data_IF_750389329585
#
_entry.id   IF_750389329585
#
_cell.length_a   1.000
_cell.length_b   1.000
_cell.length_c   1.000
_cell.angle_alpha   90.00
_cell.angle_beta   90.00
_cell.angle_gamma   90.00
#
_symmetry.space_group_name_H-M   'P 1'
#
loop_
_entity.id
_entity.type
_entity.pdbx_description
1 polymer ?
2 non-polymer ?
3 non-polymer ?
4 non-polymer ?
5 non-polymer ?
6 non-polymer ?
7 water ?
#
# COMPACT_ATOMS: atom_id res chain seq x y z
N UNK A 9 -13.16 13.73 8.74
CA UNK A 9 -13.36 15.12 8.30
C UNK A 9 -13.77 15.20 6.85
N UNK A 10 -14.34 16.34 6.45
CA UNK A 10 -14.82 16.51 5.09
C UNK A 10 -13.98 17.34 4.15
N UNK A 11 -12.68 17.44 4.44
CA UNK A 11 -11.77 18.20 3.58
C UNK A 11 -11.90 17.74 2.13
N UNK A 12 -11.67 18.66 1.21
CA UNK A 12 -11.70 18.34 -0.21
C UNK A 12 -10.67 19.15 -0.97
N UNK A 13 -10.37 18.74 -2.20
CA UNK A 13 -9.43 19.46 -3.07
C UNK A 13 -10.18 20.14 -4.17
N UNK A 14 -9.64 21.27 -4.62
CA UNK A 14 -10.17 21.98 -5.77
C UNK A 14 -8.97 21.96 -6.69
N UNK A 15 -9.13 21.39 -7.86
CA UNK A 15 -8.04 21.31 -8.82
C UNK A 15 -8.46 22.03 -10.06
N UNK A 16 -7.69 23.06 -10.42
CA UNK A 16 -7.99 23.82 -11.62
C UNK A 16 -7.03 23.31 -12.68
N UNK A 17 -7.56 22.50 -13.59
CA UNK A 17 -6.73 21.87 -14.59
C UNK A 17 -6.01 22.71 -15.62
N UNK A 18 -5.07 22.07 -16.32
CA UNK A 18 -4.37 22.76 -17.40
C UNK A 18 -2.91 23.12 -17.24
N UNK A 19 -2.23 22.56 -16.25
CA UNK A 19 -0.80 22.83 -16.05
C UNK A 19 0.03 21.57 -16.18
N UNK A 20 1.19 21.66 -16.84
CA UNK A 20 2.03 20.46 -16.93
C UNK A 20 2.79 20.37 -15.61
N UNK A 21 3.00 19.17 -15.09
CA UNK A 21 3.75 19.03 -13.84
C UNK A 21 5.21 19.12 -14.21
N UNK A 22 5.97 19.97 -13.51
CA UNK A 22 7.39 20.09 -13.84
C UNK A 22 8.19 20.33 -12.62
N UNK A 23 9.36 19.70 -12.57
CA UNK A 23 10.23 19.88 -11.42
C UNK A 23 10.55 18.61 -10.66
N UNK A 24 11.16 18.79 -9.50
CA UNK A 24 11.54 17.71 -8.63
C UNK A 24 10.48 17.41 -7.59
N UNK A 25 10.45 16.15 -7.16
CA UNK A 25 9.55 15.73 -6.08
C UNK A 25 10.28 14.63 -5.34
N UNK A 26 10.26 14.67 -4.01
CA UNK A 26 10.92 13.66 -3.18
C UNK A 26 9.89 12.63 -2.77
N UNK A 27 10.15 11.36 -3.10
CA UNK A 27 9.23 10.29 -2.78
C UNK A 27 9.37 9.87 -1.33
N UNK A 28 8.22 9.68 -0.67
CA UNK A 28 8.19 9.29 0.74
C UNK A 28 8.43 7.81 0.97
N UNK A 29 8.61 7.44 2.24
CA UNK A 29 8.81 6.05 2.59
C UNK A 29 7.53 5.26 2.34
N UNK A 30 7.66 3.95 2.13
CA UNK A 30 6.52 3.08 1.84
C UNK A 30 5.60 2.81 3.01
N UNK A 31 4.38 3.32 2.91
CA UNK A 31 3.36 3.10 3.93
C UNK A 31 3.21 1.61 4.24
N UNK A 32 3.16 0.80 3.19
CA UNK A 32 2.97 -0.63 3.38
C UNK A 32 4.16 -1.44 3.80
N UNK A 33 5.30 -0.77 3.96
CA UNK A 33 6.50 -1.42 4.51
C UNK A 33 6.52 -0.99 5.98
N UNK A 34 6.24 0.29 6.21
CA UNK A 34 6.24 0.82 7.57
C UNK A 34 5.26 0.12 8.49
N UNK A 35 4.09 -0.24 7.97
CA UNK A 35 3.09 -0.89 8.79
C UNK A 35 3.55 -2.23 9.36
N UNK A 36 3.94 -3.19 8.50
CA UNK A 36 4.38 -4.47 9.06
C UNK A 36 5.64 -4.36 9.91
N UNK A 37 6.54 -3.46 9.55
CA UNK A 37 7.77 -3.28 10.30
C UNK A 37 7.47 -2.72 11.69
N UNK A 38 6.48 -1.82 11.78
CA UNK A 38 6.09 -1.30 13.10
C UNK A 38 5.49 -2.43 13.94
N UNK A 39 4.68 -3.29 13.32
CA UNK A 39 4.10 -4.39 14.09
C UNK A 39 5.17 -5.37 14.51
N UNK A 40 6.26 -5.45 13.77
CA UNK A 40 7.36 -6.36 14.11
C UNK A 40 7.99 -5.99 15.45
N UNK A 41 7.93 -4.71 15.83
CA UNK A 41 8.53 -4.29 17.11
C UNK A 41 7.91 -4.99 18.29
N UNK A 42 6.68 -5.47 18.13
CA UNK A 42 6.00 -6.19 19.21
C UNK A 42 6.76 -7.45 19.60
N UNK A 43 7.53 -7.99 18.66
CA UNK A 43 8.30 -9.21 18.87
C UNK A 43 9.49 -9.09 19.81
N UNK A 44 9.87 -7.87 20.18
CA UNK A 44 11.03 -7.70 21.09
C UNK A 44 10.71 -6.78 22.25
N UNK A 45 11.55 -6.81 23.28
CA UNK A 45 11.35 -5.91 24.41
C UNK A 45 12.30 -4.77 24.27
N UNK A 46 13.22 -4.90 23.30
CA UNK A 46 14.24 -3.89 23.07
C UNK A 46 13.79 -2.73 22.21
N UNK A 47 14.39 -1.55 22.45
CA UNK A 47 14.05 -0.35 21.67
C UNK A 47 14.34 -0.50 20.19
N UNK A 48 13.47 0.09 19.35
CA UNK A 48 13.67 0.03 17.91
C UNK A 48 13.55 1.40 17.31
N UNK A 49 14.23 1.61 16.18
CA UNK A 49 14.16 2.91 15.50
C UNK A 49 13.85 2.66 14.05
N UNK A 50 12.81 3.32 13.56
CA UNK A 50 12.39 3.16 12.17
C UNK A 50 12.36 4.49 11.49
N UNK A 51 13.17 4.65 10.44
CA UNK A 51 13.16 5.93 9.76
C UNK A 51 12.62 5.83 8.35
N UNK A 52 12.40 7.00 7.74
CA UNK A 52 11.78 7.16 6.43
C UNK A 52 10.35 6.68 6.50
N UNK A 53 9.73 6.90 7.65
CA UNK A 53 8.33 6.52 7.84
C UNK A 53 7.45 7.71 7.47
N UNK A 54 6.52 7.53 6.53
CA UNK A 54 5.66 8.64 6.12
C UNK A 54 4.62 9.06 7.12
N UNK A 55 4.37 10.37 7.18
CA UNK A 55 3.35 10.86 8.08
C UNK A 55 2.04 10.90 7.34
N UNK A 56 1.27 9.84 7.50
CA UNK A 56 -0.03 9.70 6.87
C UNK A 56 -0.88 8.92 7.84
N UNK A 57 -2.19 9.01 7.67
CA UNK A 57 -3.11 8.40 8.64
C UNK A 57 -2.93 6.95 9.01
N UNK A 58 -2.57 6.08 8.06
CA UNK A 58 -2.39 4.67 8.43
C UNK A 58 -1.26 4.49 9.41
N UNK A 59 -0.19 5.25 9.22
CA UNK A 59 0.94 5.18 10.14
C UNK A 59 0.47 5.69 11.50
N UNK A 60 -0.24 6.81 11.51
CA UNK A 60 -0.71 7.34 12.79
C UNK A 60 -1.63 6.38 13.51
N UNK A 61 -2.50 5.71 12.78
CA UNK A 61 -3.38 4.73 13.43
C UNK A 61 -2.63 3.53 13.95
N UNK A 62 -1.57 3.13 13.27
CA UNK A 62 -0.76 2.01 13.74
C UNK A 62 -0.07 2.41 15.04
N UNK A 63 0.42 3.64 15.10
CA UNK A 63 1.11 4.11 16.30
C UNK A 63 0.15 4.18 17.45
N UNK A 64 -1.09 4.56 17.15
CA UNK A 64 -2.13 4.64 18.19
C UNK A 64 -2.37 3.23 18.76
N UNK A 65 -2.46 2.24 17.87
CA UNK A 65 -2.66 0.87 18.31
C UNK A 65 -1.51 0.39 19.18
N UNK A 66 -0.27 0.68 18.77
CA UNK A 66 0.88 0.26 19.55
C UNK A 66 0.83 0.89 20.93
N UNK A 67 0.44 2.16 21.02
CA UNK A 67 0.32 2.79 22.34
C UNK A 67 -0.77 2.13 23.15
N UNK A 68 -1.89 1.77 22.52
CA UNK A 68 -2.97 1.08 23.22
C UNK A 68 -2.47 -0.25 23.74
N UNK A 69 -1.57 -0.90 22.99
CA UNK A 69 -1.03 -2.18 23.41
C UNK A 69 0.02 -2.05 24.49
N UNK A 70 0.40 -0.81 24.84
CA UNK A 70 1.36 -0.60 25.91
C UNK A 70 2.70 0.00 25.56
N UNK A 71 2.99 0.14 24.27
CA UNK A 71 4.27 0.70 23.87
C UNK A 71 4.40 2.18 24.17
N UNK A 72 5.63 2.61 24.37
CA UNK A 72 5.95 4.01 24.62
C UNK A 72 6.66 4.42 23.34
N UNK A 73 6.21 5.48 22.66
CA UNK A 73 6.84 5.87 21.42
C UNK A 73 6.73 7.32 21.04
N UNK A 74 7.55 7.73 20.08
CA UNK A 74 7.53 9.08 19.54
C UNK A 74 7.69 9.02 18.05
N UNK A 75 7.07 9.96 17.35
CA UNK A 75 7.14 10.03 15.90
C UNK A 75 7.54 11.44 15.56
N UNK A 76 8.79 11.60 15.14
CA UNK A 76 9.37 12.91 14.81
C UNK A 76 10.26 12.84 13.59
N UNK A 77 10.13 13.82 12.70
CA UNK A 77 10.94 13.89 11.48
C UNK A 77 10.96 12.57 10.72
N UNK A 78 9.76 12.02 10.49
CA UNK A 78 9.61 10.76 9.78
C UNK A 78 10.37 9.62 10.41
N UNK A 79 10.50 9.66 11.73
CA UNK A 79 11.20 8.61 12.45
C UNK A 79 10.40 8.16 13.64
N UNK A 80 10.23 6.85 13.76
CA UNK A 80 9.52 6.26 14.90
C UNK A 80 10.55 5.70 15.86
N UNK A 81 10.46 6.15 17.12
CA UNK A 81 11.34 5.70 18.19
C UNK A 81 10.42 4.94 19.12
N UNK A 82 10.61 3.64 19.27
CA UNK A 82 9.70 2.89 20.13
C UNK A 82 10.31 1.95 21.15
N UNK A 83 9.70 1.98 22.34
CA UNK A 83 10.04 1.09 23.44
C UNK A 83 8.84 0.16 23.45
N UNK A 84 9.00 -1.07 22.92
CA UNK A 84 7.91 -2.05 22.83
C UNK A 84 7.52 -2.73 24.11
N UNK A 85 7.07 -1.93 25.08
CA UNK A 85 6.66 -2.44 26.38
C UNK A 85 5.22 -2.91 26.29
N UNK A 86 4.97 -3.87 25.41
CA UNK A 86 3.62 -4.39 25.18
C UNK A 86 3.08 -5.12 26.39
N UNK A 87 1.89 -4.77 26.83
CA UNK A 87 1.33 -5.41 28.01
C UNK A 87 -0.09 -5.86 27.83
N UNK A 88 -0.52 -5.93 26.59
CA UNK A 88 -1.89 -6.33 26.27
C UNK A 88 -1.88 -7.08 24.95
N UNK A 89 -2.89 -7.89 24.69
CA UNK A 89 -2.92 -8.61 23.42
C UNK A 89 -4.27 -8.50 22.75
N UNK A 90 -4.96 -7.39 23.01
CA UNK A 90 -6.28 -7.16 22.43
C UNK A 90 -6.24 -6.00 21.48
N UNK A 91 -6.55 -6.28 20.21
CA UNK A 91 -6.59 -5.25 19.18
C UNK A 91 -8.08 -5.00 18.97
N UNK A 92 -8.56 -3.86 19.47
CA UNK A 92 -10.00 -3.62 19.39
C UNK A 92 -10.63 -3.40 18.05
N UNK A 93 -11.92 -3.71 18.01
CA UNK A 93 -12.72 -3.60 16.79
C UNK A 93 -12.71 -2.25 16.12
N UNK A 94 -12.66 -1.19 16.93
CA UNK A 94 -12.67 0.16 16.37
C UNK A 94 -11.44 0.39 15.49
N UNK A 95 -10.29 -0.01 15.98
CA UNK A 95 -9.05 0.16 15.24
C UNK A 95 -9.08 -0.68 13.97
N UNK A 96 -9.60 -1.89 14.08
CA UNK A 96 -9.72 -2.78 12.92
C UNK A 96 -10.67 -2.17 11.87
N UNK A 97 -11.73 -1.51 12.31
CA UNK A 97 -12.66 -0.90 11.35
C UNK A 97 -12.02 0.27 10.64
N UNK A 98 -11.11 0.94 11.34
CA UNK A 98 -10.40 2.09 10.79
C UNK A 98 -9.33 1.68 9.80
N UNK A 99 -8.74 0.51 10.01
CA UNK A 99 -7.66 0.03 9.16
C UNK A 99 -7.56 -1.47 9.34
N UNK A 100 -8.11 -2.24 8.39
CA UNK A 100 -8.09 -3.69 8.50
C UNK A 100 -6.70 -4.27 8.59
N UNK A 101 -5.69 -3.53 8.12
CA UNK A 101 -4.32 -4.05 8.18
C UNK A 101 -3.85 -4.18 9.64
N UNK A 102 -4.65 -3.70 10.59
CA UNK A 102 -4.31 -3.84 12.01
C UNK A 102 -4.28 -5.34 12.37
N UNK A 103 -4.78 -6.18 11.46
CA UNK A 103 -4.77 -7.61 11.65
C UNK A 103 -3.32 -8.10 11.72
N UNK A 104 -2.39 -7.27 11.24
CA UNK A 104 -0.96 -7.61 11.28
C UNK A 104 -0.43 -7.71 12.71
N UNK A 105 -1.23 -7.25 13.67
CA UNK A 105 -0.86 -7.34 15.08
C UNK A 105 -1.02 -8.78 15.58
N UNK A 106 -1.77 -9.60 14.84
CA UNK A 106 -2.01 -10.98 15.26
C UNK A 106 -0.77 -11.86 15.36
N UNK A 107 0.00 -11.95 14.28
CA UNK A 107 1.20 -12.78 14.32
C UNK A 107 2.17 -12.41 15.45
N UNK A 108 2.51 -11.13 15.61
CA UNK A 108 3.44 -10.67 16.66
C UNK A 108 2.90 -10.94 18.07
N UNK A 109 1.65 -10.56 18.30
CA UNK A 109 1.06 -10.78 19.63
C UNK A 109 1.07 -12.26 19.99
N UNK A 110 0.78 -13.11 19.02
CA UNK A 110 0.79 -14.55 19.26
C UNK A 110 2.19 -15.01 19.57
N UNK A 111 3.17 -14.50 18.83
CA UNK A 111 4.55 -14.89 19.05
C UNK A 111 5.08 -14.43 20.40
N UNK A 112 4.53 -13.34 20.90
CA UNK A 112 4.98 -12.79 22.18
C UNK A 112 4.29 -13.35 23.39
N UNK A 113 2.98 -13.57 23.29
CA UNK A 113 2.18 -14.04 24.40
C UNK A 113 1.56 -15.41 24.27
N UNK A 114 1.53 -15.99 23.07
CA UNK A 114 0.91 -17.29 22.91
C UNK A 114 -0.61 -17.15 22.80
N UNK A 115 -1.09 -15.91 22.81
CA UNK A 115 -2.51 -15.65 22.65
C UNK A 115 -2.77 -14.27 22.12
N UNK A 116 -3.94 -14.09 21.53
CA UNK A 116 -4.31 -12.81 20.95
C UNK A 116 -5.81 -12.72 20.75
N UNK A 117 -6.35 -11.51 20.82
CA UNK A 117 -7.77 -11.27 20.61
C UNK A 117 -7.80 -10.08 19.67
N UNK A 118 -8.11 -10.35 18.40
CA UNK A 118 -8.08 -9.30 17.37
C UNK A 118 -9.41 -9.17 16.67
N UNK A 119 -9.93 -7.95 16.57
CA UNK A 119 -11.20 -7.76 15.90
C UNK A 119 -11.16 -8.27 14.47
N UNK A 120 -12.24 -8.90 14.01
CA UNK A 120 -12.26 -9.40 12.64
C UNK A 120 -12.68 -8.28 11.70
N UNK A 121 -11.92 -8.04 10.64
CA UNK A 121 -12.27 -6.98 9.70
C UNK A 121 -13.67 -7.17 9.12
N UNK A 122 -14.34 -6.07 8.79
CA UNK A 122 -15.64 -6.15 8.15
C UNK A 122 -15.34 -6.03 6.65
N UNK A 123 -16.37 -5.81 5.81
CA UNK A 123 -16.13 -5.64 4.39
C UNK A 123 -15.41 -4.31 4.16
N UNK A 125 -14.54 -1.11 0.95
CA UNK A 125 -15.06 -0.60 -0.32
C UNK A 125 -14.33 -1.22 -1.51
N UNK A 126 -13.11 -1.68 -1.29
CA UNK A 126 -12.30 -2.32 -2.35
C UNK A 126 -12.77 -3.77 -2.60
N UNK A 127 -13.45 -4.35 -1.62
CA UNK A 127 -13.97 -5.71 -1.71
C UNK A 127 -14.20 -6.34 -0.35
N UNK A 128 -14.85 -7.51 -0.34
CA UNK A 128 -15.13 -8.23 0.91
C UNK A 128 -13.81 -8.44 1.66
N UNK A 129 -12.78 -8.85 0.92
CA UNK A 129 -11.43 -9.06 1.47
C UNK A 129 -11.37 -9.92 2.73
N UNK A 130 -11.77 -11.19 2.60
CA UNK A 130 -11.71 -12.04 3.79
C UNK A 130 -10.28 -12.38 4.15
N UNK A 131 -10.07 -12.87 5.37
CA UNK A 131 -8.72 -13.23 5.80
C UNK A 131 -8.61 -14.71 6.11
N UNK A 132 -9.35 -15.51 5.34
CA UNK A 132 -9.32 -16.96 5.54
C UNK A 132 -7.93 -17.54 5.52
N UNK A 133 -7.05 -17.00 4.68
CA UNK A 133 -5.68 -17.50 4.59
C UNK A 133 -4.89 -17.20 5.85
N UNK A 134 -5.12 -16.04 6.48
CA UNK A 134 -4.43 -15.72 7.73
C UNK A 134 -4.88 -16.72 8.79
N UNK A 135 -6.19 -16.89 8.92
CA UNK A 135 -6.72 -17.80 9.92
C UNK A 135 -6.32 -19.23 9.63
N UNK A 136 -6.32 -19.62 8.37
CA UNK A 136 -5.92 -20.97 8.01
C UNK A 136 -4.47 -21.21 8.41
N UNK A 137 -3.60 -20.23 8.19
CA UNK A 137 -2.20 -20.39 8.58
C UNK A 137 -2.06 -20.63 10.07
N UNK A 138 -2.73 -19.80 10.88
CA UNK A 138 -2.59 -19.98 12.32
C UNK A 138 -3.15 -21.30 12.80
N UNK A 139 -4.17 -21.82 12.14
CA UNK A 139 -4.70 -23.12 12.54
C UNK A 139 -3.66 -24.17 12.22
N UNK A 140 -3.06 -24.08 11.05
CA UNK A 140 -2.01 -25.03 10.65
C UNK A 140 -0.82 -24.94 11.58
N UNK A 141 -0.61 -23.77 12.18
CA UNK A 141 0.51 -23.56 13.11
C UNK A 141 0.20 -24.20 14.45
N UNK A 142 -1.01 -24.72 14.59
CA UNK A 142 -1.41 -25.38 15.82
C UNK A 142 -2.20 -24.55 16.80
N UNK A 143 -2.59 -23.34 16.41
CA UNK A 143 -3.36 -22.51 17.33
C UNK A 143 -4.84 -22.85 17.32
N UNK A 144 -5.50 -22.57 18.44
CA UNK A 144 -6.93 -22.77 18.53
C UNK A 144 -7.49 -21.42 18.12
N UNK A 145 -8.35 -21.42 17.11
CA UNK A 145 -8.91 -20.18 16.58
C UNK A 145 -10.41 -20.20 16.65
N UNK A 146 -10.99 -19.19 17.25
CA UNK A 146 -12.45 -19.12 17.38
C UNK A 146 -12.93 -17.71 17.21
N UNK A 147 -14.05 -17.54 16.51
CA UNK A 147 -14.62 -16.22 16.30
C UNK A 147 -15.81 -16.05 17.23
N UNK A 148 -15.77 -15.04 18.09
CA UNK A 148 -16.84 -14.75 19.04
C UNK A 148 -16.89 -13.27 19.25
N UNK A 149 -18.10 -12.71 19.36
CA UNK A 149 -18.25 -11.28 19.60
C UNK A 149 -17.53 -10.46 18.54
N UNK A 150 -17.42 -11.02 17.34
CA UNK A 150 -16.75 -10.32 16.26
C UNK A 150 -15.23 -10.22 16.40
N UNK A 151 -14.66 -11.00 17.32
CA UNK A 151 -13.22 -11.01 17.53
C UNK A 151 -12.68 -12.38 17.22
N UNK A 152 -11.42 -12.44 16.81
CA UNK A 152 -10.78 -13.72 16.54
C UNK A 152 -9.97 -14.00 17.80
N UNK A 153 -10.31 -15.07 18.50
CA UNK A 153 -9.59 -15.48 19.72
C UNK A 153 -8.63 -16.54 19.30
N UNK A 154 -7.34 -16.30 19.51
CA UNK A 154 -6.32 -17.26 19.13
C UNK A 154 -5.49 -17.64 20.34
N UNK A 155 -5.36 -18.94 20.56
CA UNK A 155 -4.59 -19.46 21.68
C UNK A 155 -3.66 -20.52 21.19
N UNK A 156 -2.41 -20.41 21.63
CA UNK A 156 -1.36 -21.34 21.22
C UNK A 156 -0.84 -22.10 22.43
N UNK A 157 -1.01 -23.42 22.43
CA UNK A 157 -0.55 -24.25 23.53
C UNK A 157 0.96 -24.34 23.56
N UNK A 158 1.58 -24.37 22.39
CA UNK A 158 3.04 -24.44 22.28
C UNK A 158 3.51 -24.14 20.87
N UNK A 159 4.68 -23.51 20.76
CA UNK A 159 5.23 -23.18 19.46
C UNK A 159 5.85 -24.41 18.85
N UNK A 160 5.58 -24.63 17.58
CA UNK A 160 6.14 -25.78 16.88
C UNK A 160 6.43 -25.37 15.47
N UNK A 161 7.25 -26.14 14.78
CA UNK A 161 7.56 -25.80 13.40
C UNK A 161 6.30 -25.88 12.57
N UNK A 162 6.28 -25.12 11.48
CA UNK A 162 5.12 -25.09 10.62
C UNK A 162 5.52 -25.22 9.18
N UNK A 163 4.70 -25.91 8.40
CA UNK A 163 4.93 -26.03 6.97
C UNK A 163 3.57 -25.70 6.39
N UNK A 164 3.47 -24.54 5.76
CA UNK A 164 2.20 -24.08 5.21
C UNK A 164 2.29 -23.53 3.81
N UNK A 165 1.31 -23.85 2.97
CA UNK A 165 1.27 -23.34 1.61
C UNK A 165 0.00 -22.52 1.43
N UNK A 166 0.15 -21.26 1.01
CA UNK A 166 -0.99 -20.39 0.79
C UNK A 166 -1.77 -20.84 -0.45
N UNK A 167 -3.09 -20.84 -0.35
CA UNK A 167 -3.96 -21.22 -1.47
C UNK A 167 -3.94 -20.16 -2.55
N UNK A 168 -3.55 -18.95 -2.18
CA UNK A 168 -3.51 -17.81 -3.09
C UNK A 168 -2.46 -16.87 -2.54
N UNK A 169 -1.88 -16.02 -3.40
CA UNK A 169 -0.83 -15.11 -2.93
C UNK A 169 -1.44 -13.92 -2.19
N UNK A 170 -1.06 -13.76 -0.93
CA UNK A 170 -1.57 -12.67 -0.11
C UNK A 170 -0.43 -11.95 0.58
N UNK A 171 -0.39 -10.63 0.40
CA UNK A 171 0.65 -9.79 0.97
C UNK A 171 0.65 -9.79 2.48
N UNK A 172 -0.43 -9.35 3.11
CA UNK A 172 -0.40 -9.31 4.57
C UNK A 172 -0.51 -10.69 5.17
N UNK A 173 -1.04 -11.65 4.42
CA UNK A 173 -1.11 -13.01 4.94
C UNK A 173 0.31 -13.53 5.08
N UNK A 174 1.12 -13.27 4.07
CA UNK A 174 2.52 -13.67 4.11
C UNK A 174 3.22 -12.96 5.27
N UNK A 175 2.96 -11.67 5.43
CA UNK A 175 3.59 -10.92 6.51
C UNK A 175 3.19 -11.41 7.88
N UNK A 176 1.90 -11.69 8.06
CA UNK A 176 1.42 -12.16 9.36
C UNK A 176 2.10 -13.47 9.70
N UNK A 177 2.27 -14.34 8.70
CA UNK A 177 2.93 -15.63 8.92
C UNK A 177 4.38 -15.45 9.29
N UNK A 178 5.09 -14.60 8.55
CA UNK A 178 6.51 -14.33 8.81
C UNK A 178 6.73 -13.75 10.21
N UNK A 179 5.86 -12.83 10.61
CA UNK A 179 5.96 -12.20 11.92
C UNK A 179 5.86 -13.24 13.02
N UNK A 180 4.93 -14.17 12.88
CA UNK A 180 4.79 -15.22 13.88
C UNK A 180 5.96 -16.20 13.85
N UNK A 181 6.29 -16.70 12.66
CA UNK A 181 7.38 -17.68 12.54
C UNK A 181 8.72 -17.16 13.01
N UNK A 182 8.92 -15.86 12.93
CA UNK A 182 10.17 -15.26 13.38
C UNK A 182 10.38 -15.48 14.89
N UNK A 183 9.30 -15.77 15.60
CA UNK A 183 9.34 -15.98 17.04
C UNK A 183 9.44 -17.45 17.42
N UNK A 184 9.36 -18.34 16.43
CA UNK A 184 9.39 -19.79 16.69
C UNK A 184 10.79 -20.34 16.51
N UNK A 185 11.40 -20.86 17.60
CA UNK A 185 12.76 -21.41 17.56
C UNK A 185 12.91 -22.73 16.87
N UNK A 186 12.34 -22.82 15.67
CA UNK A 186 12.43 -24.04 14.85
C UNK A 186 12.43 -23.66 13.39
N UNK A 187 12.74 -24.63 12.55
CA UNK A 187 12.78 -24.42 11.10
C UNK A 187 11.41 -24.61 10.49
N UNK A 188 10.86 -23.54 9.91
CA UNK A 188 9.54 -23.61 9.28
C UNK A 188 9.61 -23.26 7.82
N UNK A 189 8.53 -23.57 7.09
CA UNK A 189 8.47 -23.30 5.66
C UNK A 189 7.16 -22.74 5.19
N UNK A 190 7.23 -21.70 4.36
CA UNK A 190 6.03 -21.10 3.77
C UNK A 190 6.16 -21.26 2.28
N UNK A 191 5.08 -21.65 1.62
CA UNK A 191 5.08 -21.79 0.16
C UNK A 191 4.03 -20.87 -0.45
N UNK A 192 4.27 -20.44 -1.68
CA UNK A 192 3.39 -19.55 -2.42
C UNK A 192 3.22 -18.22 -1.73
N UNK A 193 4.33 -17.63 -1.28
CA UNK A 193 4.29 -16.34 -0.59
C UNK A 193 4.30 -15.19 -1.56
N UNK A 194 3.97 -14.01 -1.02
CA UNK A 194 3.98 -12.76 -1.78
C UNK A 194 5.44 -12.29 -1.82
N UNK A 195 5.85 -11.68 -2.93
CA UNK A 195 7.22 -11.19 -3.13
C UNK A 195 7.33 -9.67 -3.17
N UNK A 196 6.23 -8.98 -2.86
CA UNK A 196 6.22 -7.51 -2.87
C UNK A 196 7.40 -6.91 -2.14
N UNK A 197 7.95 -5.78 -2.63
CA UNK A 197 9.09 -5.11 -1.98
C UNK A 197 8.91 -4.87 -0.50
N UNK A 198 7.67 -4.59 -0.10
CA UNK A 198 7.36 -4.34 1.31
C UNK A 198 7.54 -5.59 2.14
N UNK A 199 7.23 -6.73 1.55
CA UNK A 199 7.38 -8.00 2.25
C UNK A 199 8.88 -8.23 2.42
N UNK A 200 9.66 -7.95 1.36
CA UNK A 200 11.12 -8.14 1.43
C UNK A 200 11.75 -7.20 2.45
N UNK A 201 11.21 -6.01 2.61
CA UNK A 201 11.73 -5.03 3.59
C UNK A 201 11.45 -5.54 5.01
N UNK A 202 10.25 -6.08 5.22
CA UNK A 202 9.90 -6.64 6.54
C UNK A 202 10.86 -7.78 6.84
N UNK A 203 11.15 -8.61 5.83
CA UNK A 203 12.05 -9.73 6.03
C UNK A 203 13.44 -9.26 6.48
N UNK A 204 13.97 -8.18 5.89
CA UNK A 204 15.26 -7.72 6.37
C UNK A 204 15.17 -7.35 7.83
N UNK A 205 14.09 -6.67 8.23
CA UNK A 205 13.93 -6.30 9.65
C UNK A 205 13.89 -7.55 10.56
N UNK A 206 13.15 -8.58 10.17
CA UNK A 206 13.08 -9.78 10.99
C UNK A 206 14.46 -10.42 11.13
N UNK A 207 15.28 -10.34 10.08
CA UNK A 207 16.63 -10.89 10.15
C UNK A 207 17.48 -10.02 11.07
N UNK A 208 17.32 -8.70 10.99
CA UNK A 208 18.06 -7.80 11.88
C UNK A 208 17.73 -8.13 13.32
N UNK A 209 16.50 -8.56 13.57
CA UNK A 209 16.06 -8.92 14.93
C UNK A 209 16.63 -10.23 15.40
N UNK A 210 17.13 -11.02 14.45
CA UNK A 210 17.75 -12.28 14.80
C UNK A 210 17.19 -13.52 14.12
N UNK A 211 16.09 -13.39 13.40
CA UNK A 211 15.52 -14.57 12.72
C UNK A 211 16.30 -14.84 11.46
N UNK A 212 16.21 -16.06 10.95
CA UNK A 212 16.85 -16.43 9.70
C UNK A 212 15.72 -16.59 8.71
N UNK A 213 15.86 -15.98 7.54
CA UNK A 213 14.83 -16.10 6.51
C UNK A 213 15.49 -16.22 5.16
N UNK A 214 15.15 -17.28 4.43
CA UNK A 214 15.70 -17.47 3.09
C UNK A 214 14.54 -17.53 2.13
N UNK A 215 14.63 -16.73 1.07
CA UNK A 215 13.59 -16.69 0.04
C UNK A 215 14.12 -17.33 -1.23
N UNK A 216 13.41 -18.31 -1.76
CA UNK A 216 13.78 -18.97 -3.01
C UNK A 216 12.49 -19.20 -3.75
N UNK A 217 12.34 -18.56 -4.90
CA UNK A 217 11.10 -18.68 -5.65
C UNK A 217 10.04 -18.06 -4.76
N UNK A 218 8.92 -18.76 -4.56
CA UNK A 218 7.90 -18.23 -3.67
C UNK A 218 7.85 -19.01 -2.37
N UNK A 219 9.00 -19.56 -1.98
CA UNK A 219 9.11 -20.28 -0.71
C UNK A 219 9.97 -19.48 0.25
N UNK A 220 9.62 -19.53 1.52
CA UNK A 220 10.39 -18.85 2.55
C UNK A 220 10.69 -19.87 3.63
N UNK A 221 11.97 -19.99 3.97
CA UNK A 221 12.40 -20.90 5.01
C UNK A 221 12.72 -20.00 6.18
N UNK A 222 12.13 -20.30 7.33
CA UNK A 222 12.32 -19.46 8.51
C UNK A 222 12.81 -20.24 9.71
N UNK A 223 13.72 -19.61 10.45
CA UNK A 223 14.22 -20.15 11.71
C UNK A 223 14.07 -18.99 12.66
N UNK A 224 13.11 -19.10 13.57
CA UNK A 224 12.85 -18.02 14.51
C UNK A 224 13.65 -18.05 15.79
N UNK A 225 13.32 -17.15 16.71
CA UNK A 225 14.01 -17.06 17.99
C UNK A 225 13.12 -16.49 19.08
N UNK A 226 13.36 -16.92 20.32
CA UNK A 226 12.57 -16.45 21.44
C UNK A 226 13.20 -15.26 22.12
N UNK A 227 14.35 -14.81 21.60
CA UNK A 227 15.03 -13.65 22.18
C UNK A 227 15.40 -12.67 21.09
N UNK A 228 14.40 -12.20 20.37
CA UNK A 228 14.62 -11.25 19.27
C UNK A 228 15.08 -9.90 19.80
N UNK A 229 16.00 -9.29 19.06
CA UNK A 229 16.60 -8.01 19.40
C UNK A 229 15.93 -6.81 18.81
N UNK A 230 16.28 -5.63 19.32
CA UNK A 230 15.76 -4.40 18.78
C UNK A 230 16.49 -4.09 17.48
N UNK A 231 15.99 -3.16 16.70
CA UNK A 231 16.63 -2.86 15.42
C UNK A 231 16.50 -1.43 15.01
N UNK A 232 17.32 -1.03 14.04
CA UNK A 232 17.28 0.30 13.44
C UNK A 232 17.12 0.03 11.96
N UNK A 233 16.18 0.71 11.31
CA UNK A 233 15.94 0.46 9.89
C UNK A 233 15.34 1.66 9.16
N UNK A 234 15.71 1.81 7.89
CA UNK A 234 15.16 2.87 7.04
C UNK A 234 14.31 2.15 6.01
N UNK A 235 13.00 2.41 6.03
CA UNK A 235 12.10 1.73 5.09
C UNK A 235 12.29 2.11 3.66
N UNK A 236 11.98 1.18 2.75
CA UNK A 236 12.11 1.45 1.32
C UNK A 236 11.16 2.56 0.91
N UNK A 237 11.45 3.21 -0.22
CA UNK A 237 10.61 4.30 -0.75
C UNK A 237 9.26 3.71 -1.15
N UNK A 238 8.24 4.57 -1.27
CA UNK A 238 6.91 4.11 -1.67
C UNK A 238 6.80 4.05 -3.19
N UNK A 239 6.77 2.84 -3.76
CA UNK A 239 6.69 2.68 -5.22
C UNK A 239 5.34 3.08 -5.80
N UNK A 240 4.30 3.07 -4.97
CA UNK A 240 2.98 3.44 -5.48
C UNK A 240 2.95 4.95 -5.63
N UNK A 241 3.51 5.67 -4.68
CA UNK A 241 3.54 7.13 -4.80
C UNK A 241 4.40 7.46 -6.02
N UNK A 242 5.54 6.79 -6.14
CA UNK A 242 6.42 7.02 -7.28
C UNK A 242 5.71 6.80 -8.59
N UNK A 243 4.99 5.68 -8.74
CA UNK A 243 4.28 5.42 -9.98
C UNK A 243 3.21 6.45 -10.28
N UNK A 244 2.58 6.94 -9.23
CA UNK A 244 1.53 7.94 -9.36
C UNK A 244 2.05 9.23 -9.94
N UNK A 245 3.21 9.70 -9.47
CA UNK A 245 3.77 10.93 -10.02
C UNK A 245 4.27 10.69 -11.44
N UNK A 246 4.75 9.49 -11.72
CA UNK A 246 5.21 9.18 -13.08
C UNK A 246 4.04 9.32 -14.02
N UNK A 247 2.89 8.78 -13.60
CA UNK A 247 1.71 8.88 -14.44
C UNK A 247 1.34 10.34 -14.62
N UNK A 248 1.43 11.10 -13.54
CA UNK A 248 1.10 12.52 -13.61
C UNK A 248 1.94 13.26 -14.63
N UNK A 249 3.23 12.96 -14.67
CA UNK A 249 4.12 13.64 -15.63
C UNK A 249 3.70 13.35 -17.05
N UNK A 250 3.43 12.08 -17.35
CA UNK A 250 3.06 11.70 -18.71
C UNK A 250 1.68 12.25 -19.11
N UNK A 251 0.72 12.16 -18.20
CA UNK A 251 -0.63 12.63 -18.46
C UNK A 251 -0.69 14.13 -18.73
N UNK A 252 0.05 14.92 -17.95
CA UNK A 252 0.06 16.36 -18.10
C UNK A 252 1.07 16.86 -19.09
N UNK A 253 1.81 15.95 -19.72
CA UNK A 253 2.84 16.30 -20.69
C UNK A 253 3.87 17.24 -20.07
N UNK A 254 4.29 16.91 -18.85
CA UNK A 254 5.28 17.71 -18.14
C UNK A 254 6.62 17.00 -18.12
N UNK A 255 7.42 17.32 -17.10
CA UNK A 255 8.73 16.70 -16.96
C UNK A 255 9.09 16.78 -15.50
N UNK A 256 9.16 15.63 -14.84
CA UNK A 256 9.49 15.65 -13.42
C UNK A 256 10.68 14.79 -13.12
N UNK A 257 11.31 15.09 -12.00
CA UNK A 257 12.47 14.32 -11.57
C UNK A 257 12.14 13.76 -10.20
N UNK A 258 11.94 12.44 -10.12
CA UNK A 258 11.64 11.83 -8.83
C UNK A 258 12.92 11.55 -8.06
N UNK A 259 12.96 11.99 -6.81
CA UNK A 259 14.13 11.73 -5.97
C UNK A 259 13.76 10.71 -4.92
N UNK A 260 14.73 9.86 -4.60
CA UNK A 260 14.56 8.85 -3.57
C UNK A 260 13.61 7.74 -3.88
N UNK A 261 13.42 7.45 -5.16
CA UNK A 261 12.57 6.32 -5.56
C UNK A 261 13.52 5.19 -5.96
N UNK A 262 12.98 4.02 -6.27
CA UNK A 262 13.79 2.86 -6.67
C UNK A 262 13.28 2.29 -7.97
N UNK A 263 14.08 2.42 -9.03
CA UNK A 263 13.67 1.88 -10.32
C UNK A 263 13.45 0.38 -10.22
N UNK A 264 14.18 -0.29 -9.34
CA UNK A 264 14.04 -1.75 -9.24
C UNK A 264 12.76 -2.26 -8.61
N UNK A 265 11.90 -1.34 -8.15
CA UNK A 265 10.61 -1.75 -7.58
C UNK A 265 9.51 -1.29 -8.54
N UNK A 266 9.90 -0.85 -9.73
CA UNK A 266 8.93 -0.30 -10.69
C UNK A 266 8.94 -0.88 -12.10
N UNK A 267 9.54 -2.05 -12.29
CA UNK A 267 9.63 -2.60 -13.65
C UNK A 267 8.35 -2.66 -14.46
N UNK A 268 7.31 -3.27 -13.90
CA UNK A 268 6.05 -3.40 -14.64
C UNK A 268 5.41 -2.07 -14.92
N UNK A 269 5.54 -1.13 -13.99
CA UNK A 269 4.96 0.20 -14.16
C UNK A 269 5.67 0.98 -15.27
N UNK A 270 7.00 0.99 -15.25
CA UNK A 270 7.78 1.68 -16.28
C UNK A 270 7.48 1.07 -17.64
N UNK A 271 7.36 -0.24 -17.69
CA UNK A 271 7.07 -0.95 -18.95
C UNK A 271 5.79 -0.47 -19.59
N UNK A 272 4.71 -0.44 -18.80
CA UNK A 272 3.42 0.02 -19.31
C UNK A 272 3.47 1.50 -19.66
N UNK A 273 4.14 2.28 -18.84
CA UNK A 273 4.22 3.72 -19.08
C UNK A 273 4.86 4.02 -20.43
N UNK A 274 5.93 3.29 -20.76
CA UNK A 274 6.60 3.48 -22.03
C UNK A 274 5.73 3.04 -23.19
N UNK A 275 4.99 1.96 -23.02
CA UNK A 275 4.11 1.48 -24.09
C UNK A 275 3.03 2.51 -24.42
N UNK A 276 2.64 3.29 -23.41
CA UNK A 276 1.60 4.29 -23.61
C UNK A 276 2.14 5.56 -24.24
N UNK A 277 3.45 5.77 -24.14
CA UNK A 277 4.05 6.95 -24.74
C UNK A 277 4.97 7.74 -23.82
N UNK A 278 5.08 7.32 -22.58
CA UNK A 278 5.94 8.02 -21.64
C UNK A 278 7.39 7.56 -21.75
N UNK A 279 8.28 8.25 -21.05
CA UNK A 279 9.69 7.88 -21.02
C UNK A 279 10.21 8.08 -19.62
N UNK A 280 11.10 7.20 -19.20
CA UNK A 280 11.71 7.26 -17.87
C UNK A 280 13.22 7.11 -18.04
N UNK A 281 13.97 8.11 -17.61
CA UNK A 281 15.43 8.10 -17.70
C UNK A 281 16.05 8.18 -16.32
N UNK A 282 16.89 7.21 -15.99
CA UNK A 282 17.54 7.21 -14.69
C UNK A 282 18.79 8.07 -14.74
N UNK A 283 18.96 8.93 -13.73
CA UNK A 283 20.10 9.84 -13.59
C UNK A 283 20.57 9.53 -12.21
N UNK A 284 21.62 8.70 -12.12
CA UNK A 284 22.10 8.22 -10.81
C UNK A 284 20.90 7.42 -10.28
N UNK A 285 20.32 7.83 -9.16
CA UNK A 285 19.15 7.12 -8.65
C UNK A 285 17.85 7.85 -8.99
N UNK A 286 17.96 9.09 -9.45
CA UNK A 286 16.79 9.89 -9.80
C UNK A 286 16.13 9.40 -11.06
N UNK A 287 14.82 9.65 -11.17
CA UNK A 287 14.10 9.21 -12.36
C UNK A 287 13.45 10.37 -13.05
N UNK A 288 13.88 10.66 -14.29
CA UNK A 288 13.31 11.77 -15.05
C UNK A 288 12.21 11.20 -15.90
N UNK A 289 11.01 11.78 -15.78
CA UNK A 289 9.85 11.26 -16.50
C UNK A 289 9.14 12.32 -17.28
N UNK A 290 8.78 11.98 -18.51
CA UNK A 290 8.11 12.90 -19.41
C UNK A 290 7.38 12.13 -20.49
N UNK A 291 6.62 12.84 -21.34
CA UNK A 291 5.89 12.18 -22.42
C UNK A 291 6.75 12.25 -23.67
N UNK A 292 7.03 11.11 -24.27
CA UNK A 292 7.87 11.06 -25.47
C UNK A 292 7.08 11.00 -26.75
N UNK A 293 5.97 10.25 -26.73
CA UNK A 293 5.11 10.08 -27.91
C UNK A 293 3.67 10.40 -27.53
N UNK A 294 2.82 10.63 -28.54
CA UNK A 294 1.41 10.91 -28.27
C UNK A 294 0.83 9.68 -27.54
N UNK A 295 -0.10 9.91 -26.63
CA UNK A 295 -0.68 8.83 -25.85
C UNK A 295 -1.46 7.81 -26.65
N UNK A 296 -1.22 6.53 -26.38
CA UNK A 296 -1.93 5.45 -27.07
C UNK A 296 -2.38 4.37 -26.13
N UNK A 297 -3.48 3.72 -26.48
CA UNK A 297 -4.08 2.64 -25.72
C UNK A 297 -3.12 1.51 -25.44
N UNK A 298 -3.35 0.81 -24.33
CA UNK A 298 -2.50 -0.29 -23.93
C UNK A 298 -3.32 -1.21 -23.07
N UNK A 299 -3.10 -2.51 -23.15
CA UNK A 299 -3.85 -3.44 -22.30
C UNK A 299 -3.06 -3.66 -21.03
N UNK A 300 -3.76 -3.78 -19.91
CA UNK A 300 -3.14 -3.96 -18.61
C UNK A 300 -3.86 -4.99 -17.78
N UNK A 301 -3.11 -5.90 -17.15
CA UNK A 301 -3.69 -6.86 -16.23
C UNK A 301 -2.96 -6.71 -14.92
N UNK A 302 -3.69 -6.59 -13.81
CA UNK A 302 -3.02 -6.48 -12.53
C UNK A 302 -2.58 -7.87 -12.11
N UNK A 303 -1.46 -7.94 -11.39
CA UNK A 303 -0.89 -9.20 -10.91
C UNK A 303 -0.10 -8.93 -9.64
N UNK A 304 0.21 -10.00 -8.91
CA UNK A 304 1.04 -9.83 -7.71
C UNK A 304 2.43 -9.43 -8.18
N UNK A 305 3.18 -8.78 -7.30
CA UNK A 305 4.52 -8.32 -7.63
C UNK A 305 5.34 -9.55 -8.05
N UNK A 306 6.26 -9.41 -9.05
CA UNK A 306 6.65 -8.23 -9.85
C UNK A 306 5.78 -7.77 -11.00
N UNK A 307 4.55 -8.28 -11.06
CA UNK A 307 3.62 -7.86 -12.12
C UNK A 307 3.08 -6.45 -11.82
N UNK A 308 2.15 -5.99 -12.64
CA UNK A 308 1.54 -4.66 -12.52
C UNK A 308 0.67 -4.56 -11.26
N UNK A 309 0.96 -3.61 -10.36
CA UNK A 309 0.20 -3.45 -9.11
C UNK A 309 -1.25 -3.00 -9.22
N UNK A 310 -2.12 -3.65 -8.48
CA UNK A 310 -3.52 -3.22 -8.45
C UNK A 310 -3.53 -1.77 -7.94
N UNK A 311 -2.60 -1.43 -7.05
CA UNK A 311 -2.55 -0.07 -6.49
C UNK A 311 -2.20 1.01 -7.51
N UNK A 312 -1.81 0.61 -8.73
CA UNK A 312 -1.51 1.56 -9.80
C UNK A 312 -2.57 1.52 -10.91
N UNK A 313 -3.51 0.60 -10.81
CA UNK A 313 -4.53 0.42 -11.84
C UNK A 313 -5.34 1.68 -12.16
N UNK A 314 -5.97 2.26 -11.14
CA UNK A 314 -6.79 3.45 -11.34
C UNK A 314 -6.00 4.59 -11.99
N UNK A 315 -4.78 4.82 -11.52
CA UNK A 315 -3.94 5.90 -12.05
C UNK A 315 -3.72 5.70 -13.55
N UNK A 316 -3.42 4.47 -13.97
CA UNK A 316 -3.24 4.24 -15.40
C UNK A 316 -4.55 4.35 -16.16
N UNK A 317 -5.67 4.06 -15.49
CA UNK A 317 -6.94 4.18 -16.17
C UNK A 317 -7.19 5.65 -16.49
N UNK A 318 -6.81 6.55 -15.58
CA UNK A 318 -6.98 7.98 -15.81
C UNK A 318 -6.09 8.41 -16.97
N UNK A 319 -4.87 7.88 -17.01
CA UNK A 319 -3.95 8.23 -18.11
C UNK A 319 -4.53 7.73 -19.43
N UNK A 320 -5.05 6.52 -19.43
CA UNK A 320 -5.61 5.95 -20.64
C UNK A 320 -6.93 6.53 -21.07
N UNK A 321 -7.62 7.23 -20.16
CA UNK A 321 -8.90 7.80 -20.53
C UNK A 321 -8.75 8.86 -21.60
N UNK A 322 -7.54 9.41 -21.76
CA UNK A 322 -7.32 10.39 -22.82
C UNK A 322 -6.28 9.95 -23.83
N UNK A 323 -6.09 8.63 -23.97
CA UNK A 323 -5.13 8.08 -24.93
C UNK A 323 -5.90 7.69 -26.18
N UNK A 324 -5.19 7.56 -27.31
CA UNK A 324 -5.88 7.15 -28.53
C UNK A 324 -6.12 5.67 -28.58
N UNK A 325 -7.39 5.29 -28.71
CA UNK A 325 -7.72 3.88 -28.80
C UNK A 325 -8.45 3.32 -27.60
N UNK A 326 -8.75 2.04 -27.68
CA UNK A 326 -9.47 1.34 -26.63
C UNK A 326 -8.53 0.47 -25.83
N UNK A 327 -8.44 0.72 -24.53
CA UNK A 327 -7.59 -0.06 -23.62
C UNK A 327 -8.40 -1.02 -22.79
N UNK A 328 -7.83 -2.20 -22.52
CA UNK A 328 -8.50 -3.19 -21.69
C UNK A 328 -7.72 -3.25 -20.38
N UNK A 329 -8.42 -3.08 -19.26
CA UNK A 329 -7.76 -3.12 -17.95
C UNK A 329 -8.46 -4.15 -17.11
N UNK A 330 -7.75 -5.25 -16.85
CA UNK A 330 -8.33 -6.34 -16.09
C UNK A 330 -7.75 -6.49 -14.71
N UNK A 331 -8.62 -6.66 -13.71
CA UNK A 331 -8.17 -6.87 -12.35
C UNK A 331 -8.13 -8.35 -12.01
N UNK A 332 -6.97 -8.83 -11.56
CA UNK A 332 -6.83 -10.22 -11.13
C UNK A 332 -6.65 -10.23 -9.62
N UNK A 333 -6.51 -9.05 -9.03
CA UNK A 333 -6.27 -8.96 -7.58
C UNK A 333 -7.50 -8.55 -6.81
N UNK A 334 -7.99 -7.34 -7.06
CA UNK A 334 -9.21 -6.85 -6.43
C UNK A 334 -10.17 -6.65 -7.59
N UNK A 335 -10.88 -7.71 -7.95
CA UNK A 335 -11.79 -7.63 -9.10
C UNK A 335 -12.91 -6.61 -9.00
N UNK A 336 -13.20 -6.18 -7.80
CA UNK A 336 -14.29 -5.24 -7.61
C UNK A 336 -13.83 -3.80 -7.64
N UNK A 337 -12.52 -3.60 -7.69
CA UNK A 337 -11.92 -2.26 -7.62
C UNK A 337 -12.04 -1.36 -8.84
N UNK A 338 -13.24 -0.83 -9.08
CA UNK A 338 -13.48 0.04 -10.23
C UNK A 338 -14.37 1.23 -9.94
N UNK A 339 -14.62 1.54 -8.66
CA UNK A 339 -15.47 2.70 -8.34
C UNK A 339 -15.00 3.94 -9.11
N UNK A 340 -13.68 4.10 -9.20
CA UNK A 340 -13.11 5.24 -9.90
C UNK A 340 -13.47 5.33 -11.36
N UNK A 341 -13.77 4.19 -12.01
CA UNK A 341 -14.13 4.24 -13.42
C UNK A 341 -15.33 5.11 -13.68
N UNK A 342 -16.35 5.01 -12.81
CA UNK A 342 -17.54 5.82 -13.04
C UNK A 342 -17.33 7.25 -12.62
N UNK A 343 -16.45 7.49 -11.65
CA UNK A 343 -16.16 8.89 -11.28
C UNK A 343 -15.43 9.51 -12.48
N UNK A 344 -14.55 8.75 -13.14
CA UNK A 344 -13.87 9.31 -14.31
C UNK A 344 -14.90 9.56 -15.42
N UNK A 345 -15.92 8.71 -15.51
CA UNK A 345 -16.97 8.94 -16.51
C UNK A 345 -17.68 10.25 -16.22
N UNK A 346 -17.75 10.66 -14.96
CA UNK A 346 -18.38 11.94 -14.63
C UNK A 346 -17.56 13.08 -15.21
N UNK A 347 -16.29 12.81 -15.54
CA UNK A 347 -15.44 13.85 -16.10
C UNK A 347 -15.44 13.78 -17.62
N UNK A 348 -16.31 12.96 -18.18
CA UNK A 348 -16.39 12.86 -19.63
C UNK A 348 -15.63 11.71 -20.27
N UNK A 349 -15.13 10.79 -19.45
CA UNK A 349 -14.42 9.64 -20.00
C UNK A 349 -15.45 8.72 -20.62
N UNK A 350 -14.98 7.68 -21.30
CA UNK A 350 -15.89 6.71 -21.90
C UNK A 350 -15.37 5.35 -21.49
N UNK A 351 -15.66 5.00 -20.24
CA UNK A 351 -15.21 3.74 -19.68
C UNK A 351 -16.36 2.82 -19.39
N UNK A 352 -16.20 1.56 -19.77
CA UNK A 352 -17.23 0.56 -19.52
C UNK A 352 -16.64 -0.50 -18.61
N UNK A 353 -17.50 -1.15 -17.84
CA UNK A 353 -17.04 -2.18 -16.92
C UNK A 353 -17.87 -3.42 -17.10
N UNK A 354 -17.22 -4.55 -17.32
CA UNK A 354 -17.91 -5.82 -17.51
C UNK A 354 -17.19 -6.84 -16.66
N UNK A 355 -17.77 -7.17 -15.51
CA UNK A 355 -17.12 -8.13 -14.63
C UNK A 355 -15.80 -7.57 -14.12
N UNK A 356 -14.72 -8.35 -14.19
CA UNK A 356 -13.41 -7.90 -13.71
C UNK A 356 -12.61 -7.13 -14.72
N UNK A 357 -13.23 -6.75 -15.84
CA UNK A 357 -12.53 -6.01 -16.88
C UNK A 357 -13.15 -4.70 -17.26
N UNK A 358 -12.32 -3.66 -17.33
CA UNK A 358 -12.81 -2.36 -17.74
C UNK A 358 -12.24 -2.08 -19.13
N UNK A 359 -13.03 -1.37 -19.94
CA UNK A 359 -12.58 -1.00 -21.28
C UNK A 359 -12.61 0.51 -21.33
N UNK A 360 -11.50 1.09 -21.74
CA UNK A 360 -11.38 2.54 -21.82
C UNK A 360 -11.26 3.00 -23.25
N UNK A 361 -12.26 3.72 -23.74
CA UNK A 361 -12.20 4.26 -25.10
C UNK A 361 -11.74 5.67 -24.90
N UNK A 362 -10.49 5.93 -25.29
CA UNK A 362 -9.93 7.24 -25.09
C UNK A 362 -10.73 8.40 -25.66
N UNK A 363 -10.79 9.50 -24.92
CA UNK A 363 -11.51 10.68 -25.43
C UNK A 363 -10.50 11.81 -25.60
N UNK A 364 -10.89 12.84 -26.35
CA UNK A 364 -9.99 13.96 -26.61
C UNK A 364 -9.73 14.81 -25.39
N UNK A 365 -10.73 14.99 -24.54
CA UNK A 365 -10.53 15.80 -23.34
C UNK A 365 -11.51 15.48 -22.24
N UNK A 366 -11.16 15.87 -21.02
CA UNK A 366 -12.04 15.64 -19.89
C UNK A 366 -12.60 16.97 -19.46
N UNK A 367 -13.71 16.92 -18.71
CA UNK A 367 -14.40 18.13 -18.26
C UNK A 367 -14.57 18.07 -16.77
N UNK A 368 -13.94 19.00 -16.07
CA UNK A 368 -13.96 19.01 -14.62
C UNK A 368 -15.33 19.05 -13.94
N UNK A 369 -15.46 18.30 -12.85
CA UNK A 369 -16.69 18.29 -12.08
C UNK A 369 -16.38 17.71 -10.71
N UNK A 370 -17.42 17.51 -9.90
CA UNK A 370 -17.22 16.96 -8.57
C UNK A 370 -17.13 15.44 -8.60
N UNK A 371 -16.12 14.90 -7.93
CA UNK A 371 -15.94 13.44 -7.84
C UNK A 371 -15.66 13.07 -6.42
N UNK A 372 -15.95 11.82 -6.06
CA UNK A 372 -15.73 11.38 -4.68
C UNK A 372 -14.65 10.33 -4.50
N UNK A 373 -13.72 10.61 -3.59
CA UNK A 373 -12.65 9.66 -3.24
C UNK A 373 -13.29 8.57 -2.39
N UNK A 374 -12.82 7.34 -2.56
CA UNK A 374 -13.32 6.21 -1.78
C UNK A 374 -12.25 5.16 -1.51
N UNK A 375 -11.07 5.33 -2.10
CA UNK A 375 -9.98 4.34 -2.02
C UNK A 375 -8.65 5.04 -1.73
N UNK A 376 -8.04 4.75 -0.58
CA UNK A 376 -6.80 5.42 -0.18
C UNK A 376 -5.69 5.46 -1.22
N UNK A 377 -5.67 4.51 -2.15
CA UNK A 377 -4.67 4.56 -3.21
C UNK A 377 -5.29 4.85 -4.56
N UNK A 378 -6.34 4.11 -4.93
CA UNK A 378 -6.96 4.30 -6.25
C UNK A 378 -7.52 5.68 -6.50
N UNK A 379 -7.99 6.36 -5.46
CA UNK A 379 -8.58 7.68 -5.68
C UNK A 379 -7.58 8.74 -6.14
N UNK A 380 -6.29 8.41 -6.12
CA UNK A 380 -5.29 9.36 -6.62
C UNK A 380 -5.61 9.56 -8.11
N UNK A 381 -6.27 8.57 -8.72
CA UNK A 381 -6.63 8.69 -10.14
C UNK A 381 -7.53 9.90 -10.38
N UNK A 382 -8.34 10.26 -9.39
CA UNK A 382 -9.24 11.40 -9.55
C UNK A 382 -8.49 12.69 -9.53
N UNK A 383 -7.47 12.76 -8.68
CA UNK A 383 -6.62 13.95 -8.57
C UNK A 383 -5.88 14.10 -9.90
N UNK A 384 -5.36 12.99 -10.42
CA UNK A 384 -4.64 13.00 -11.69
C UNK A 384 -5.52 13.49 -12.82
N UNK A 385 -6.73 12.96 -12.93
CA UNK A 385 -7.65 13.38 -13.99
C UNK A 385 -7.95 14.87 -13.84
N UNK A 386 -8.12 15.32 -12.59
CA UNK A 386 -8.40 16.72 -12.33
C UNK A 386 -7.31 17.65 -12.86
N UNK A 387 -6.09 17.13 -12.97
CA UNK A 387 -4.98 17.93 -13.49
C UNK A 387 -5.15 18.27 -14.96
N UNK A 388 -5.85 17.43 -15.70
CA UNK A 388 -6.02 17.71 -17.12
C UNK A 388 -7.41 18.03 -17.57
N UNK A 389 -8.41 17.80 -16.72
CA UNK A 389 -9.80 18.08 -17.09
C UNK A 389 -10.01 19.56 -17.24
N UNK A 390 -10.81 19.90 -18.25
CA UNK A 390 -11.12 21.30 -18.53
C UNK A 390 -11.86 21.93 -17.37
N UNK A 391 -11.43 23.12 -16.97
CA UNK A 391 -12.12 23.80 -15.88
C UNK A 391 -11.68 23.42 -14.49
N UNK A 392 -12.64 23.07 -13.62
CA UNK A 392 -12.34 22.73 -12.24
C UNK A 392 -12.88 21.39 -11.81
N UNK A 393 -12.05 20.65 -11.09
CA UNK A 393 -12.41 19.33 -10.56
C UNK A 393 -12.37 19.39 -9.05
N UNK A 394 -13.45 18.99 -8.40
CA UNK A 394 -13.50 19.00 -6.95
C UNK A 394 -13.42 17.58 -6.48
N UNK A 395 -12.41 17.26 -5.68
CA UNK A 395 -12.25 15.90 -5.18
C UNK A 395 -12.66 15.85 -3.73
N UNK A 396 -13.82 15.22 -3.48
CA UNK A 396 -14.35 15.12 -2.12
C UNK A 396 -13.75 14.00 -1.32
N UNK A 397 -13.88 14.12 0.00
CA UNK A 397 -13.42 13.11 0.95
C UNK A 397 -11.97 12.72 0.82
N UNK A 398 -11.08 13.72 0.79
CA UNK A 398 -9.67 13.46 0.66
C UNK A 398 -9.06 12.76 1.85
N UNK A 399 -9.87 12.56 2.89
CA UNK A 399 -9.44 11.83 4.07
C UNK A 399 -8.86 10.50 3.59
N UNK A 400 -9.45 9.92 2.55
CA UNK A 400 -8.93 8.65 2.01
C UNK A 400 -7.51 8.82 1.50
N UNK A 401 -7.29 9.89 0.75
CA UNK A 401 -5.94 10.16 0.23
C UNK A 401 -4.97 10.47 1.33
N UNK A 402 -5.45 11.04 2.44
CA UNK A 402 -4.56 11.33 3.56
C UNK A 402 -4.08 10.05 4.22
N UNK A 403 -4.82 8.96 4.04
CA UNK A 403 -4.39 7.68 4.60
C UNK A 403 -3.31 7.10 3.74
N UNK A 404 -3.39 7.35 2.44
CA UNK A 404 -2.45 6.75 1.51
C UNK A 404 -1.26 7.47 0.93
N UNK A 405 -1.21 8.80 1.07
CA UNK A 405 -0.11 9.56 0.51
C UNK A 405 0.29 10.63 1.49
N UNK A 406 1.57 10.92 1.54
CA UNK A 406 2.07 11.95 2.43
C UNK A 406 2.19 13.26 1.67
N UNK A 407 1.49 14.29 2.14
CA UNK A 407 1.54 15.61 1.53
C UNK A 407 1.33 15.59 0.05
N UNK A 408 0.32 14.87 -0.40
CA UNK A 408 0.04 14.78 -1.83
C UNK A 408 -0.19 16.13 -2.49
N UNK A 409 -1.11 16.92 -1.96
CA UNK A 409 -1.38 18.22 -2.59
C UNK A 409 -0.19 19.17 -2.54
N UNK A 410 0.61 19.08 -1.49
CA UNK A 410 1.78 19.96 -1.38
C UNK A 410 2.81 19.59 -2.43
N UNK A 411 3.02 18.29 -2.65
CA UNK A 411 3.98 17.86 -3.66
C UNK A 411 3.52 18.25 -5.05
N UNK A 412 2.22 18.09 -5.33
CA UNK A 412 1.68 18.47 -6.65
C UNK A 412 1.80 19.96 -6.86
N UNK A 413 1.49 20.74 -5.83
CA UNK A 413 1.61 22.20 -5.92
C UNK A 413 3.04 22.61 -6.27
N UNK A 414 4.01 21.94 -5.65
CA UNK A 414 5.43 22.22 -5.89
C UNK A 414 5.81 21.92 -7.33
N UNK A 415 5.05 21.05 -7.98
CA UNK A 415 5.29 20.70 -9.38
C UNK A 415 4.49 21.55 -10.31
N UNK A 416 3.80 22.55 -9.78
CA UNK A 416 3.04 23.43 -10.66
C UNK A 416 1.54 23.18 -10.77
N UNK A 417 1.00 22.20 -10.04
CA UNK A 417 -0.43 21.95 -10.09
C UNK A 417 -1.16 23.08 -9.39
N UNK A 418 -2.26 23.53 -10.00
CA UNK A 418 -3.07 24.59 -9.39
C UNK A 418 -4.10 23.90 -8.54
N UNK A 419 -3.62 23.41 -7.41
CA UNK A 419 -4.46 22.67 -6.49
C UNK A 419 -4.51 23.31 -5.14
N UNK A 420 -5.64 23.15 -4.47
CA UNK A 420 -5.76 23.66 -3.12
C UNK A 420 -6.67 22.79 -2.30
N UNK A 421 -6.44 22.80 -1.00
CA UNK A 421 -7.22 22.02 -0.07
C UNK A 421 -8.11 22.90 0.75
N UNK A 422 -9.37 22.51 0.87
CA UNK A 422 -10.33 23.24 1.69
C UNK A 422 -10.63 22.37 2.88
N UNK A 423 -10.26 22.86 4.07
CA UNK A 423 -10.50 22.13 5.30
C UNK A 423 -11.95 22.26 5.66
N UNK A 424 -12.58 21.12 5.89
CA UNK A 424 -14.00 21.08 6.22
C UNK A 424 -14.23 19.96 7.21
N UNK A 425 -14.76 20.30 8.39
CA UNK A 425 -15.04 19.29 9.41
C UNK A 425 -15.84 18.15 8.86
#
# INVERSE_FOLDING_TARGET
MKNTTLYTYRDYFVIRGGKPLTGKVKISGAKNAALPIMFATILTEEPCTITNVPDLLDVRNTLLLLRELGAELEFLNNTVFINPSINSFITNQEIIRRMRASVLSLGPLLGRFGRAVVGLPGGXSIGARPIDQHLKFFKEAGADVEVREGYVYVNLKEKRRVHFKFDLVTVTGTENALLYLASVPEESILENIALEPEVMDLIEVLKKMGAHVKVEGRSAYVKGSENLKGFTHSVIPDRIEAGTFMVGAVLTDGEILLENARINHLRAVVEKLKLIGGEVVEENGNLRVFRKESLRACDIETQVYPGFPTDMQAQFMALLSVAKGKSRIKENIFEHRFHHAQELNRLGANITVRGNTAYVEGVERLYGSEVYSTDLRASASLVLAGLVAQGETVVRDVYHLDRGYEKLEEKLKKLGADIERVSEL
#
